data_IF_390492849100
#
_entry.id   IF_390492849100
#
_cell.length_a   1.000
_cell.length_b   1.000
_cell.length_c   1.000
_cell.angle_alpha   90.00
_cell.angle_beta   90.00
_cell.angle_gamma   90.00
#
_symmetry.space_group_name_H-M   'P 1'
#
loop_
_entity.id
_entity.type
_entity.pdbx_description
1 polymer ?
#
# COMPACT_ATOMS: atom_id res chain seq x y z
N UNK A 1 -17.43 -25.79 35.35
CA UNK A 1 -16.17 -25.77 35.62
C UNK A 1 -15.78 -26.21 33.75
N UNK A 2 -16.45 -25.50 33.14
CA UNK A 2 -15.75 -25.53 31.47
C UNK A 2 -14.35 -24.40 31.16
N UNK A 3 -13.13 -25.19 30.83
CA UNK A 3 -12.24 -24.22 29.93
C UNK A 3 -12.86 -24.17 29.03
N UNK A 4 -12.77 -22.59 28.99
CA UNK A 4 -12.70 -21.71 28.34
C UNK A 4 -12.11 -21.79 26.87
N UNK A 5 -12.94 -22.78 25.77
CA UNK A 5 -11.93 -22.79 24.44
C UNK A 5 -11.77 -20.95 24.13
N UNK A 6 -10.62 -20.73 24.30
CA UNK A 6 -9.77 -19.25 23.63
C UNK A 6 -9.44 -20.15 22.64
N UNK A 7 -10.84 -19.71 21.19
CA UNK A 7 -10.22 -19.76 19.67
C UNK A 7 -9.70 -18.64 19.52
N UNK A 8 -8.24 -18.71 19.98
CA UNK A 8 -7.22 -17.75 19.15
C UNK A 8 -7.47 -17.86 17.78
N UNK A 9 -7.67 -16.70 16.56
CA UNK A 9 -8.12 -16.94 15.45
C UNK A 9 -6.48 -17.18 15.30
N UNK A 10 -6.32 -17.97 14.21
CA UNK A 10 -5.00 -18.48 13.84
C UNK A 10 -5.15 -17.43 13.21
N UNK A 11 -4.49 -16.06 13.53
CA UNK A 11 -3.74 -15.04 12.21
C UNK A 11 -2.27 -15.86 11.54
N UNK A 12 -3.00 -16.40 11.08
CA UNK A 12 -2.26 -16.49 9.50
C UNK A 12 -1.58 -15.56 9.29
N UNK A 13 -0.23 -15.51 9.27
CA UNK A 13 0.95 -14.61 9.09
C UNK A 13 0.56 -14.14 7.62
N UNK A 14 -0.86 -14.54 6.71
CA UNK A 14 -0.89 -13.71 5.42
C UNK A 14 0.06 -12.07 5.79
N UNK A 15 0.85 -11.93 5.16
CA UNK A 15 1.97 -10.49 5.12
C UNK A 15 0.95 -9.73 4.77
N UNK A 16 1.01 -8.67 5.12
CA UNK A 16 0.12 -7.80 4.33
C UNK A 16 0.33 -7.58 2.71
N UNK A 17 -0.18 -7.49 1.42
CA UNK A 17 -0.64 -7.94 0.51
C UNK A 17 -0.02 -6.95 -0.23
N UNK A 18 1.25 -5.74 0.51
CA UNK A 18 1.28 -4.37 0.23
C UNK A 18 2.89 -4.23 0.71
N UNK A 19 4.24 -3.59 -0.48
CA UNK A 19 5.07 -3.02 -0.39
C UNK A 19 6.09 -1.64 -0.71
N UNK A 20 6.72 -0.88 0.19
CA UNK A 20 6.92 -0.29 -0.55
C UNK A 20 8.63 -0.10 -0.88
N UNK A 21 8.95 -0.06 -1.91
CA UNK A 21 10.21 -0.24 -3.19
C UNK A 21 10.56 1.38 -3.35
N UNK A 22 12.43 0.97 -3.27
CA UNK A 22 12.61 1.81 -4.44
C UNK A 22 13.22 3.15 -3.02
N UNK A 23 13.35 2.74 -1.77
CA UNK A 23 13.57 3.63 -0.71
C UNK A 23 14.78 2.99 0.14
N UNK A 24 15.10 3.52 0.90
CA UNK A 24 16.61 3.43 1.85
C UNK A 24 15.44 3.28 3.26
N UNK A 25 14.62 3.73 3.35
CA UNK A 25 13.39 3.41 4.34
C UNK A 25 12.55 2.61 4.33
N UNK A 26 11.81 1.39 4.69
CA UNK A 26 10.61 0.46 5.28
C UNK A 26 9.75 1.41 4.95
N UNK A 27 9.40 2.72 4.72
CA UNK A 27 8.09 3.36 5.03
C UNK A 27 7.48 4.65 4.28
N UNK A 28 8.91 4.61 2.99
CA UNK A 28 8.47 5.54 2.23
C UNK A 28 8.87 4.77 0.58
N UNK A 29 8.47 4.99 -0.42
CA UNK A 29 8.31 4.15 -1.69
C UNK A 29 7.42 3.73 -2.89
N UNK A 30 7.45 3.60 -3.87
CA UNK A 30 6.32 3.27 -4.92
C UNK A 30 6.06 2.32 -4.17
N UNK A 31 4.29 2.47 -4.31
CA UNK A 31 3.35 1.16 -3.65
C UNK A 31 3.47 0.07 -4.43
N UNK A 32 3.14 -1.03 -4.18
CA UNK A 32 3.36 -1.98 -4.83
C UNK A 32 2.30 -3.40 -4.21
N UNK A 33 1.72 -3.80 -5.14
CA UNK A 33 0.49 -4.76 -4.41
C UNK A 33 0.63 -6.26 -4.80
N UNK A 34 0.69 -7.50 -3.94
CA UNK A 34 0.42 -9.04 -4.15
C UNK A 34 -0.96 -9.22 -4.60
N UNK A 35 -1.24 -9.28 -6.33
CA UNK A 35 -2.74 -9.87 -6.76
C UNK A 35 -2.44 -11.46 -7.63
N UNK A 36 -2.85 -12.38 -7.74
CA UNK A 36 -2.96 -13.35 -8.55
C UNK A 36 -1.55 -13.80 -8.51
N UNK A 37 -0.36 -14.16 -7.70
CA UNK A 37 0.43 -14.33 -7.71
C UNK A 37 1.98 -13.78 -8.11
N UNK A 38 1.58 -12.28 -8.39
CA UNK A 38 2.75 -11.20 -8.86
C UNK A 38 2.38 -10.16 -8.07
N UNK A 39 3.32 -9.40 -7.81
CA UNK A 39 3.49 -7.89 -7.81
C UNK A 39 3.08 -6.82 -8.77
N UNK A 40 2.19 -5.79 -8.41
CA UNK A 40 2.38 -5.12 -9.53
C UNK A 40 1.89 -3.61 -8.75
N UNK A 41 2.40 -2.37 -9.42
CA UNK A 41 2.07 -1.38 -9.01
C UNK A 41 0.74 -0.37 -8.81
N UNK A 42 0.40 0.93 -8.41
CA UNK A 42 -1.20 1.80 -8.36
C UNK A 42 -0.93 2.66 -8.77
N UNK A 43 -1.67 2.95 -9.90
CA UNK A 43 -1.70 4.75 -10.68
C UNK A 43 -2.18 5.07 -8.97
N UNK A 44 -1.67 6.62 -9.81
CA UNK A 44 -1.69 7.99 -8.78
C UNK A 44 -2.99 8.89 -9.48
N UNK A 45 -3.44 8.47 -10.55
CA UNK A 45 -4.80 9.28 -10.93
C UNK A 45 -5.75 9.10 -9.47
N UNK A 46 -6.38 9.89 -8.84
CA UNK A 46 -7.34 10.12 -7.69
C UNK A 46 -6.35 10.19 -6.82
N UNK A 47 -4.48 9.88 -6.70
CA UNK A 47 -4.45 9.59 -5.73
C UNK A 47 -3.83 10.30 -4.00
N UNK A 48 -4.32 10.10 -2.97
CA UNK A 48 -4.49 11.06 -2.39
C UNK A 48 -3.61 10.71 -1.23
N UNK A 49 -3.69 11.58 -0.04
CA UNK A 49 -3.33 11.44 1.22
C UNK A 49 -4.14 10.59 2.15
N UNK A 50 -5.09 10.48 1.99
CA UNK A 50 -6.54 9.53 2.67
C UNK A 50 -5.42 8.32 2.00
N UNK A 51 -5.37 7.63 0.54
CA UNK A 51 -5.25 6.64 0.30
C UNK A 51 -3.63 6.42 1.03
N UNK A 52 -2.57 7.60 0.87
CA UNK A 52 -1.59 7.16 1.44
C UNK A 52 -1.31 6.46 2.88
N UNK A 53 -2.31 7.37 4.19
CA UNK A 53 -2.95 6.84 5.35
C UNK A 53 -3.02 5.51 5.33
N UNK A 54 -4.42 4.98 4.47
CA UNK A 54 -4.62 3.54 4.18
C UNK A 54 -3.36 2.64 4.23
N UNK A 55 -2.11 2.80 3.07
CA UNK A 55 -0.83 2.33 2.74
C UNK A 55 0.03 2.14 4.32
N UNK A 56 0.05 3.73 4.77
CA UNK A 56 1.28 3.52 5.73
C UNK A 56 0.50 3.11 6.90
N UNK A 57 -0.38 3.12 7.28
CA UNK A 57 -0.91 2.18 8.53
C UNK A 57 -1.32 0.77 8.52
N UNK A 58 -1.55 0.26 7.68
CA UNK A 58 -1.58 -1.54 6.69
C UNK A 58 -0.36 -1.94 6.82
N UNK A 59 1.15 -1.02 6.43
CA UNK A 59 2.04 -1.09 6.64
C UNK A 59 2.85 -0.76 8.49
N UNK A 60 2.06 -0.03 9.56
CA UNK A 60 2.73 -0.04 10.70
C UNK A 60 3.97 1.75 10.63
N UNK A 61 3.40 2.13 9.46
CA UNK A 61 4.64 3.03 9.25
C UNK A 61 4.16 4.45 9.81
N UNK A 62 2.67 4.68 10.75
CA UNK A 62 2.10 5.69 11.31
C UNK A 62 0.84 6.30 9.82
N UNK A 63 1.46 7.82 9.89
CA UNK A 63 0.64 9.05 9.08
C UNK A 63 1.28 9.13 7.79
N UNK A 64 0.71 8.69 7.00
CA UNK A 64 1.30 9.74 5.76
C UNK A 64 1.96 11.29 5.49
N UNK A 65 2.79 11.54 5.24
CA UNK A 65 3.31 12.48 5.34
C UNK A 65 2.57 13.47 3.59
N UNK A 66 3.38 12.53 2.86
CA UNK A 66 3.12 12.71 1.52
C UNK A 66 2.25 11.54 0.67
N UNK A 67 1.67 12.50 -0.43
CA UNK A 67 1.39 11.26 -1.33
C UNK A 67 1.64 11.53 -2.78
N UNK A 68 2.70 11.10 -3.64
CA UNK A 68 3.85 11.36 -4.68
C UNK A 68 2.83 10.94 -5.82
N UNK A 69 3.33 11.50 -6.91
CA UNK A 69 3.15 11.00 -8.76
C UNK A 69 3.93 10.98 -9.21
N UNK A 70 3.49 10.50 -10.66
CA UNK A 70 4.68 10.97 -11.61
C UNK A 70 5.97 9.92 -10.72
N UNK A 71 5.47 8.03 -10.60
CA UNK A 71 7.28 7.60 -10.95
C UNK A 71 7.57 7.82 -9.78
N UNK A 72 7.55 9.03 -8.84
CA UNK A 72 8.29 9.40 -7.89
C UNK A 72 9.67 8.70 -7.47
N UNK A 73 9.48 7.59 -7.32
CA UNK A 73 10.20 6.64 -6.32
C UNK A 73 10.55 5.64 -7.83
N UNK A 74 10.41 6.18 -8.97
CA UNK A 74 10.88 5.18 -9.74
C UNK A 74 9.90 4.76 -10.81
N UNK A 75 9.37 4.47 -11.65
CA UNK A 75 8.93 3.67 -12.36
C UNK A 75 8.89 1.78 -11.85
N UNK A 76 7.58 1.22 -11.58
CA UNK A 76 7.68 -0.32 -11.88
C UNK A 76 7.93 -0.71 -12.76
N UNK A 77 7.22 -2.20 -12.91
CA UNK A 77 7.03 -3.14 -14.01
C UNK A 77 6.26 -4.29 -13.92
N UNK A 78 5.33 -4.62 -14.82
CA UNK A 78 4.43 -5.92 -14.75
C UNK A 78 3.14 -5.09 -14.70
N UNK A 79 2.01 -5.73 -14.06
CA UNK A 79 0.52 -5.05 -13.65
C UNK A 79 0.60 -4.12 -12.75
N UNK A 80 -0.39 -3.01 -13.65
CA UNK A 80 -0.81 -2.09 -12.10
C UNK A 80 -2.15 -2.34 -11.93
N UNK A 81 -2.04 -2.65 -10.86
CA UNK A 81 -3.19 -3.30 -10.23
C UNK A 81 -4.28 -2.41 -9.30
N UNK A 82 -4.02 -1.20 -9.25
CA UNK A 82 -4.89 -0.07 -8.81
C UNK A 82 -5.04 0.59 -9.49
N UNK A 83 -6.26 1.48 -9.77
CA UNK A 83 -6.39 2.56 -10.64
C UNK A 83 -7.69 3.48 -9.69
N UNK A 84 -7.31 4.85 -9.86
CA UNK A 84 -8.48 5.83 -8.64
C UNK A 84 -8.75 5.10 -7.74
N UNK A 85 -8.03 5.03 -7.23
CA UNK A 85 -8.55 4.47 -5.42
C UNK A 85 -8.66 5.50 -5.08
N UNK A 86 -9.63 5.32 -4.28
CA UNK A 86 -10.43 6.71 -3.20
C UNK A 86 -10.72 5.43 -1.68
N UNK A 87 -9.90 6.32 -0.72
CA UNK A 87 -10.07 5.43 0.36
C UNK A 87 -11.09 6.58 1.76
N UNK A 88 -11.70 5.96 2.16
CA UNK A 88 -12.33 7.21 3.58
C UNK A 88 -11.12 7.23 4.64
N UNK A 89 -9.96 6.53 4.51
CA UNK A 89 -9.29 6.51 5.87
C UNK A 89 -9.71 5.11 6.73
N UNK A 90 -10.36 4.97 6.78
CA UNK A 90 -10.53 3.52 8.09
C UNK A 90 -10.53 2.30 7.39
N UNK A 91 -10.44 1.96 6.08
CA UNK A 91 -10.47 0.66 5.45
C UNK A 91 -9.17 -0.09 5.82
N UNK A 92 -8.86 -1.23 6.09
CA UNK A 92 -7.79 -2.49 6.55
C UNK A 92 -6.78 -2.30 6.08
N UNK A 93 -7.16 -2.20 4.84
CA UNK A 93 -6.02 -1.67 3.53
C UNK A 93 -6.04 -1.17 2.23
N UNK A 94 -5.77 -1.35 1.66
CA UNK A 94 -5.42 -0.57 0.38
C UNK A 94 -6.44 -1.30 -0.47
N UNK A 95 -6.48 -2.31 -0.88
CA UNK A 95 -7.31 -3.34 -1.74
C UNK A 95 -8.77 -3.32 -1.25
N UNK A 96 -9.23 -2.93 0.09
CA UNK A 96 -10.37 -2.66 0.42
C UNK A 96 -11.16 -0.96 0.22
N UNK A 97 -10.05 -0.03 -0.14
CA UNK A 97 -10.71 1.18 -0.71
C UNK A 97 -11.42 1.05 -2.47
N UNK A 98 -12.70 1.92 -2.26
CA UNK A 98 -13.25 2.13 -3.34
C UNK A 98 -12.12 2.38 -4.89
N UNK A 99 -12.34 1.36 -5.84
CA UNK A 99 -11.21 1.50 -6.91
C UNK A 99 -12.14 0.70 -8.13
N UNK A 100 -11.77 1.22 -9.55
CA UNK A 100 -13.07 0.48 -10.34
C UNK A 100 -12.84 -1.45 -10.46
N UNK A 101 -11.35 -1.79 -10.11
CA UNK A 101 -11.40 -3.17 -9.80
C UNK A 101 -9.74 -3.86 -10.50
N UNK A 102 -9.47 -4.91 -10.06
CA UNK A 102 -7.65 -5.44 -10.06
C UNK A 102 -7.16 -5.45 -11.52
N UNK A 103 -6.24 -4.84 -11.91
CA UNK A 103 -6.19 -4.61 -13.22
C UNK A 103 -7.10 -3.85 -14.32
N UNK A 104 -7.81 -2.84 -13.85
CA UNK A 104 -8.78 -1.78 -14.29
C UNK A 104 -8.33 -0.99 -14.46
N UNK A 105 -7.11 -0.23 -15.68
CA UNK A 105 -6.85 1.13 -15.27
C UNK A 105 -6.64 1.45 -16.59
N UNK A 106 -6.04 2.55 -17.42
CA UNK A 106 -5.59 3.31 -18.23
C UNK A 106 -4.03 3.91 -18.46
N UNK A 107 -3.53 3.81 -17.17
CA UNK A 107 -2.01 4.13 -16.94
C UNK A 107 -1.19 3.07 -17.33
N UNK A 108 0.21 4.21 -17.59
CA UNK A 108 1.31 3.50 -17.98
C UNK A 108 2.31 3.80 -16.46
N UNK A 109 3.47 2.96 -16.52
CA UNK A 109 4.09 3.20 -15.22
C UNK A 109 4.92 4.45 -14.66
N UNK A 110 4.81 5.42 -16.05
CA UNK A 110 5.13 7.28 -15.21
C UNK A 110 4.27 7.23 -14.50
N UNK A 111 3.19 6.87 -14.04
CA UNK A 111 2.05 7.28 -13.13
C UNK A 111 1.77 6.17 -12.13
N UNK A 112 3.09 5.69 -11.57
CA UNK A 112 3.06 5.17 -10.13
C UNK A 112 3.20 5.86 -9.21
N UNK A 113 1.69 5.75 -8.31
CA UNK A 113 2.12 6.13 -7.25
C UNK A 113 2.90 5.72 -5.66
N UNK A 114 3.55 7.31 -5.30
CA UNK A 114 4.28 6.73 -3.73
C UNK A 114 4.06 7.26 -2.70
N UNK A 115 4.48 7.00 -1.53
CA UNK A 115 4.14 7.64 -0.28
C UNK A 115 5.11 7.86 0.31
N UNK A 116 5.22 8.51 1.19
CA UNK A 116 6.31 9.53 2.32
C UNK A 116 5.76 9.22 3.46
N UNK A 117 6.20 8.23 4.84
CA UNK A 117 5.76 9.06 5.83
C UNK A 117 6.25 9.67 6.87
N UNK A 118 5.93 10.23 7.81
CA UNK A 118 6.83 10.73 9.13
C UNK A 118 7.34 9.71 9.75
N UNK A 119 8.10 9.67 9.57
CA UNK A 119 9.39 9.18 9.90
C UNK A 119 9.29 8.12 11.02
N UNK A 120 9.38 6.96 11.23
CA UNK A 120 10.18 6.34 13.04
C UNK A 120 11.32 5.46 12.06
N UNK A 121 12.75 6.51 11.90
CA UNK A 121 14.06 5.92 11.91
C UNK A 121 14.44 4.73 11.19
N UNK A 122 15.10 4.87 10.05
CA UNK A 122 16.55 4.08 9.80
C UNK A 122 17.60 4.72 10.08
N UNK A 123 17.73 4.39 11.68
CA UNK A 123 19.33 4.52 12.07
C UNK A 123 20.12 2.93 11.98
N UNK A 124 20.74 3.26 10.45
CA UNK A 124 21.27 2.23 10.14
C UNK A 124 22.57 2.28 11.61
N UNK A 125 22.93 1.36 12.23
CA UNK A 125 24.10 1.60 13.40
C UNK A 125 25.39 0.95 12.24
#
# INVERSE_FOLDING_TARGET
STPSNIMFPVFLLAGSPVRLVNSDNRCSGRVEIYHGGQWGTVCDDSWDLSDANVVCRQLGCGRARSALSNAAFGAGSGPIWLDNVVCLGSEPGITECRHPGFGVHNCGHQEDASVITTNEICQSE
#
